data_IF_647536542150
#
_entry.id   IF_647536542150
#
_cell.length_a   1.000
_cell.length_b   1.000
_cell.length_c   1.000
_cell.angle_alpha   90.00
_cell.angle_beta   90.00
_cell.angle_gamma   90.00
#
_symmetry.space_group_name_H-M   'P 1'
#
loop_
_entity.id
_entity.type
_entity.pdbx_description
1 polymer ?
#
# COMPACT_ATOMS: atom_id res chain seq x y z
N UNK A 1 -6.53 2.44 25.73
CA UNK A 1 -5.72 3.48 25.61
C UNK A 1 -5.29 3.43 24.10
N UNK A 2 -5.27 4.16 23.84
CA UNK A 2 -4.94 4.68 22.33
C UNK A 2 -3.46 4.65 21.91
N UNK A 3 -3.17 3.88 21.06
CA UNK A 3 -1.80 3.23 21.13
C UNK A 3 -0.62 3.52 19.77
N UNK A 4 -2.19 4.51 19.08
CA UNK A 4 -1.67 4.91 17.91
C UNK A 4 -1.70 6.74 17.90
N UNK A 5 -2.20 7.06 19.32
CA UNK A 5 -2.09 8.47 19.60
C UNK A 5 -1.13 9.71 18.57
N UNK A 6 -1.69 10.49 17.98
CA UNK A 6 -0.55 11.44 17.05
C UNK A 6 0.30 10.50 16.61
N UNK A 7 0.42 9.39 15.64
CA UNK A 7 1.14 8.43 14.61
C UNK A 7 0.48 9.01 13.24
N UNK A 8 1.57 9.32 12.68
CA UNK A 8 1.77 9.90 11.20
C UNK A 8 1.33 8.68 10.39
N UNK A 9 0.50 8.71 9.96
CA UNK A 9 0.34 6.89 9.15
C UNK A 9 -0.20 7.78 7.80
N UNK A 10 0.41 7.46 6.61
CA UNK A 10 -0.01 7.07 5.05
C UNK A 10 -0.71 6.01 5.00
N UNK A 11 -2.14 6.15 4.13
CA UNK A 11 -2.65 5.02 3.44
C UNK A 11 -2.80 4.91 2.60
N UNK A 12 -2.19 3.83 1.70
CA UNK A 12 -2.79 4.00 0.06
C UNK A 12 -3.47 2.88 0.06
N UNK A 13 -4.28 2.93 -1.74
CA UNK A 13 -5.23 1.86 -2.01
C UNK A 13 -6.56 2.50 -1.54
N UNK A 14 -6.97 3.53 -0.84
CA UNK A 14 -8.17 4.08 -0.59
C UNK A 14 -8.92 4.29 -1.24
N UNK A 15 -10.25 3.06 -1.89
CA UNK A 15 -11.44 3.27 -3.48
C UNK A 15 -12.63 3.52 -2.79
N UNK A 16 -13.13 2.80 -1.62
CA UNK A 16 -14.62 2.78 -1.27
C UNK A 16 -14.57 2.91 0.33
N UNK A 17 -15.58 2.61 0.72
CA UNK A 17 -16.05 2.40 2.18
C UNK A 17 -15.67 0.69 2.00
N UNK A 18 -15.55 -0.19 1.38
CA UNK A 18 -15.70 -1.09 1.14
C UNK A 18 -14.11 -1.92 0.93
N UNK A 19 -13.16 -0.98 0.53
CA UNK A 19 -11.75 -1.03 0.66
C UNK A 19 -11.33 -1.55 1.92
N UNK A 20 -10.35 -2.29 2.13
CA UNK A 20 -9.80 -3.23 3.16
C UNK A 20 -8.63 -1.92 3.78
N UNK A 21 -8.23 -0.96 2.98
CA UNK A 21 -7.44 0.73 3.17
C UNK A 21 -8.65 1.38 3.98
N UNK A 22 -9.69 1.19 3.98
CA UNK A 22 -10.84 2.22 4.75
C UNK A 22 -11.07 1.38 5.69
N UNK A 23 -11.41 0.16 6.28
CA UNK A 23 -11.37 -0.76 7.26
C UNK A 23 -10.17 -0.14 8.13
N UNK A 24 -8.76 0.02 7.74
CA UNK A 24 -7.58 0.04 8.43
C UNK A 24 -7.24 1.33 8.53
N UNK A 25 -8.20 2.09 7.78
CA UNK A 25 -7.63 4.19 8.01
C UNK A 25 -9.16 3.82 9.62
N UNK A 26 -10.01 2.91 9.86
CA UNK A 26 -11.54 3.18 10.18
C UNK A 26 -10.61 2.68 12.02
N UNK A 27 -9.86 1.55 11.93
CA UNK A 27 -8.91 0.90 13.02
C UNK A 27 -8.20 1.97 13.16
N UNK A 28 -6.98 2.21 12.89
CA UNK A 28 -6.20 3.51 13.44
C UNK A 28 -6.81 4.97 13.70
N UNK A 29 -7.75 5.47 12.87
CA UNK A 29 -8.28 6.18 13.63
C UNK A 29 -8.45 6.37 15.21
N UNK A 30 -9.42 5.36 15.54
CA UNK A 30 -10.27 4.91 16.45
C UNK A 30 -8.69 4.87 17.28
N UNK A 31 -7.65 4.38 16.96
CA UNK A 31 -6.59 4.38 17.98
C UNK A 31 -6.08 5.65 17.88
N UNK A 32 -6.43 6.72 17.34
CA UNK A 32 -5.81 7.93 17.78
C UNK A 32 -4.65 8.52 16.90
N UNK A 33 -4.66 7.66 15.61
CA UNK A 33 -3.72 8.27 14.23
C UNK A 33 -4.01 9.73 13.70
N UNK A 34 -3.73 10.58 13.06
CA UNK A 34 -3.22 11.31 12.09
C UNK A 34 -2.84 10.84 11.03
N UNK A 35 -4.13 10.25 9.92
CA UNK A 35 -3.92 9.89 8.54
C UNK A 35 -3.42 11.04 7.43
N UNK A 36 -2.98 10.10 6.62
CA UNK A 36 -3.20 10.83 4.86
C UNK A 36 -3.54 9.46 4.18
N UNK A 37 -3.88 10.18 3.13
CA UNK A 37 -4.06 9.24 1.97
C UNK A 37 -3.40 9.44 0.57
N UNK A 38 -3.33 7.91 -0.49
CA UNK A 38 -2.66 8.43 -1.59
C UNK A 38 -4.27 7.86 -2.74
N UNK A 39 -4.41 8.60 -3.57
CA UNK A 39 -5.30 7.91 -5.12
C UNK A 39 -4.42 8.20 -6.31
N UNK A 40 -5.26 7.48 -6.83
CA UNK A 40 -4.68 6.86 -8.21
C UNK A 40 -4.83 8.50 -9.27
N UNK A 41 -5.80 8.79 -9.36
CA UNK A 41 -5.78 9.83 -9.93
C UNK A 41 -6.83 10.75 -9.85
N UNK A 42 -6.77 11.94 -11.04
CA UNK A 42 -8.21 13.14 -10.70
C UNK A 42 -9.36 12.78 -10.33
N UNK A 43 -9.85 11.86 -11.19
CA UNK A 43 -11.42 10.92 -10.71
C UNK A 43 -11.62 10.25 -9.62
N UNK A 44 -10.54 10.27 -9.44
CA UNK A 44 -11.00 10.26 -7.68
C UNK A 44 -11.03 10.67 -6.63
N UNK A 45 -10.13 12.03 -6.84
CA UNK A 45 -10.24 12.75 -6.05
C UNK A 45 -11.28 13.01 -4.82
N UNK A 46 -12.55 13.26 -5.42
CA UNK A 46 -13.74 14.20 -4.83
C UNK A 46 -14.29 12.55 -3.91
N UNK A 47 -14.18 11.74 -4.23
CA UNK A 47 -14.58 10.62 -3.41
C UNK A 47 -13.37 10.48 -2.52
N UNK A 48 -12.39 10.58 -2.43
CA UNK A 48 -10.97 10.01 -1.30
C UNK A 48 -11.34 10.81 -0.69
N UNK A 49 -11.60 12.36 -0.92
CA UNK A 49 -11.26 13.43 -0.33
C UNK A 49 -13.19 13.54 0.97
N UNK A 50 -13.76 13.02 0.51
CA UNK A 50 -14.92 12.73 1.10
C UNK A 50 -14.76 11.76 2.04
N UNK A 51 -13.95 10.55 1.35
CA UNK A 51 -13.96 9.56 2.68
C UNK A 51 -13.36 9.72 4.10
N UNK A 52 -11.69 10.43 3.11
CA UNK A 52 -10.82 11.19 4.10
C UNK A 52 -11.43 12.35 5.22
N UNK A 53 -12.30 12.66 5.26
CA UNK A 53 -12.91 13.55 6.10
C UNK A 53 -14.11 13.06 7.20
N UNK A 54 -14.10 12.07 6.53
CA UNK A 54 -14.62 10.44 7.84
C UNK A 54 -13.97 10.64 9.28
N UNK A 55 -12.76 10.90 8.69
CA UNK A 55 -11.21 10.31 9.63
C UNK A 55 -10.35 12.01 10.46
N UNK A 56 -11.50 13.18 9.86
CA UNK A 56 -10.92 14.29 10.23
C UNK A 56 -9.36 14.34 9.20
N UNK A 57 -8.87 14.05 7.61
CA UNK A 57 -8.13 14.52 7.20
C UNK A 57 -9.16 14.71 6.05
N UNK A 58 -7.99 15.92 6.28
CA UNK A 58 -7.71 16.70 4.62
C UNK A 58 -6.71 16.41 3.48
N UNK A 59 -5.45 15.55 3.92
CA UNK A 59 -4.52 14.80 3.47
C UNK A 59 -4.56 14.25 2.73
N UNK A 60 -4.81 14.62 1.67
CA UNK A 60 -5.11 13.72 0.08
C UNK A 60 -4.03 13.66 -0.81
N UNK A 61 -3.10 13.08 -1.71
CA UNK A 61 -2.09 12.96 -2.54
C UNK A 61 -2.73 12.38 -3.88
N UNK A 62 -2.32 13.14 -4.93
CA UNK A 62 -2.27 12.09 -6.25
C UNK A 62 -1.06 11.31 -6.32
N UNK A 63 -1.62 10.00 -6.69
CA UNK A 63 -0.13 9.09 -6.98
C UNK A 63 -0.56 7.86 -7.85
N UNK A 64 -0.40 7.93 -9.05
CA UNK A 64 -0.31 7.07 -10.04
C UNK A 64 0.90 6.31 -9.71
N UNK A 65 1.02 4.96 -8.84
CA UNK A 65 2.22 4.05 -9.03
C UNK A 65 2.41 3.32 -9.84
N UNK A 66 1.92 3.39 -10.99
CA UNK A 66 2.57 2.94 -12.39
C UNK A 66 3.53 4.16 -12.82
N UNK A 67 3.85 5.08 -12.30
CA UNK A 67 4.23 6.23 -12.57
C UNK A 67 5.13 6.65 -11.48
N UNK A 68 6.80 6.25 -11.62
CA UNK A 68 8.28 7.05 -10.35
C UNK A 68 7.84 8.18 -9.84
N UNK A 69 7.70 9.45 -11.20
CA UNK A 69 7.61 11.13 -10.37
C UNK A 69 6.44 10.78 -9.87
N UNK A 70 5.32 10.50 -9.94
CA UNK A 70 3.84 10.94 -8.79
C UNK A 70 4.92 9.87 -7.46
N UNK A 71 5.32 8.49 -7.29
CA UNK A 71 5.94 8.51 -5.96
C UNK A 71 6.61 9.14 -5.59
N UNK A 72 7.42 9.98 -6.45
CA UNK A 72 8.51 10.99 -5.60
C UNK A 72 7.87 12.01 -5.27
N UNK A 73 6.80 12.92 -5.97
CA UNK A 73 6.18 13.67 -5.65
C UNK A 73 4.95 13.61 -4.61
N UNK A 74 4.81 12.17 -4.04
CA UNK A 74 3.93 11.75 -3.04
C UNK A 74 5.02 12.44 -1.49
N UNK A 75 5.74 11.76 -1.61
CA UNK A 75 7.07 12.03 -0.43
C UNK A 75 7.49 13.18 -0.48
N UNK A 76 7.36 14.25 -1.60
CA UNK A 76 7.84 15.35 -1.27
C UNK A 76 6.67 16.23 -0.49
N UNK A 77 5.63 15.87 -1.03
CA UNK A 77 4.38 16.32 -0.50
C UNK A 77 3.98 16.20 0.75
N UNK A 78 3.96 14.48 1.52
CA UNK A 78 3.80 14.62 2.30
C UNK A 78 5.03 15.36 3.42
N UNK A 79 6.70 15.94 2.73
CA UNK A 79 7.33 16.10 3.85
C UNK A 79 7.26 17.50 3.91
N UNK A 80 6.34 18.68 2.92
CA UNK A 80 5.59 19.68 3.30
C UNK A 80 5.01 19.66 4.67
N UNK A 81 3.96 18.66 4.46
CA UNK A 81 2.96 18.71 5.59
C UNK A 81 3.43 18.12 7.02
N UNK A 82 4.13 17.26 6.66
CA UNK A 82 4.58 16.14 7.73
C UNK A 82 6.38 16.20 7.97
N UNK A 83 6.81 16.46 8.77
CA UNK A 83 8.34 16.44 9.09
C UNK A 83 9.02 14.81 9.53
N UNK A 84 8.08 14.09 9.72
CA UNK A 84 7.91 13.03 9.99
C UNK A 84 7.07 11.97 9.63
N UNK A 85 7.07 10.87 9.33
CA UNK A 85 6.01 9.70 9.37
C UNK A 85 6.12 8.35 9.89
N UNK A 86 5.49 7.86 10.75
CA UNK A 86 5.17 7.23 11.64
C UNK A 86 5.01 5.53 10.48
N UNK A 87 4.26 5.43 10.20
CA UNK A 87 3.57 4.41 9.31
C UNK A 87 3.11 4.35 7.97
N UNK A 88 3.56 3.85 7.16
CA UNK A 88 3.03 3.49 5.90
C UNK A 88 2.29 2.15 5.93
N UNK A 89 0.80 2.42 5.25
CA UNK A 89 -0.25 0.94 4.59
C UNK A 89 -0.61 1.00 3.08
N UNK A 90 0.47 0.02 2.59
CA UNK A 90 0.32 -0.08 1.25
C UNK A 90 -1.09 -1.51 0.85
N UNK A 91 -1.92 -0.05 0.28
CA UNK A 91 -3.61 -1.77 0.19
C UNK A 91 -3.42 -1.33 -1.49
N UNK A 92 -2.70 -1.62 -1.81
CA UNK A 92 -2.83 -1.54 -3.37
C UNK A 92 -2.34 -2.65 -4.02
N UNK A 93 -3.53 -3.37 -4.78
CA UNK A 93 -3.14 -4.23 -6.38
C UNK A 93 -3.92 -4.33 -7.38
N UNK A 94 -3.33 -4.99 -8.23
CA UNK A 94 -3.78 -4.94 -9.48
C UNK A 94 -3.47 -6.41 -10.53
N UNK A 95 -4.54 -6.37 -11.24
CA UNK A 95 -4.05 -7.37 -12.10
C UNK A 95 -5.22 -6.96 -13.40
N UNK A 96 -5.02 -7.07 -14.71
CA UNK A 96 -6.40 -7.12 -15.10
C UNK A 96 -7.39 -8.84 -15.14
N UNK A 97 -8.20 -8.57 -15.93
CA UNK A 97 -9.18 -9.54 -15.54
C UNK A 97 -8.81 -10.84 -15.88
N UNK A 98 -8.83 -10.64 -17.24
CA UNK A 98 -8.14 -12.01 -17.84
C UNK A 98 -6.94 -12.92 -17.21
N UNK A 99 -5.98 -12.00 -16.83
CA UNK A 99 -5.54 -12.79 -16.02
C UNK A 99 -5.49 -13.51 -14.59
N UNK A 100 -7.01 -13.00 -13.83
CA UNK A 100 -7.12 -13.55 -12.78
C UNK A 100 -8.53 -14.22 -13.48
N UNK A 101 -8.69 -14.89 -14.09
CA UNK A 101 -10.46 -15.60 -14.34
C UNK A 101 -9.72 -16.86 -15.36
N UNK A 102 -10.31 -17.88 -15.14
CA UNK A 102 -10.41 -19.38 -15.95
C UNK A 102 -9.07 -19.68 -15.61
N UNK A 103 -8.21 -20.56 -16.05
CA UNK A 103 -7.67 -21.49 -16.26
C UNK A 103 -6.38 -20.61 -15.75
N UNK A 104 -5.31 -20.82 -15.27
CA UNK A 104 -4.00 -19.99 -15.02
C UNK A 104 -3.13 -19.81 -16.23
N UNK A 105 -3.30 -20.86 -17.25
CA UNK A 105 -2.78 -20.37 -18.77
C UNK A 105 -2.99 -20.07 -19.48
N UNK A 106 -4.58 -19.05 -19.34
CA UNK A 106 -5.44 -19.07 -20.24
C UNK A 106 -5.15 -17.62 -20.28
N UNK A 107 -4.85 -17.17 -19.15
CA UNK A 107 -4.41 -15.45 -19.04
C UNK A 107 -3.38 -15.35 -18.32
N UNK A 108 -2.07 -16.33 -18.50
CA UNK A 108 -0.75 -16.17 -18.49
C UNK A 108 0.07 -15.63 -19.95
N UNK A 109 0.50 -14.22 -19.38
CA UNK A 109 1.58 -13.66 -20.51
C UNK A 109 2.18 -12.79 -20.24
N UNK A 110 3.18 -12.03 -20.91
CA UNK A 110 4.38 -10.64 -20.57
C UNK A 110 3.24 -10.03 -19.53
N UNK A 111 2.56 -9.51 -20.53
CA UNK A 111 1.75 -7.90 -20.19
C UNK A 111 1.01 -7.96 -19.53
N UNK A 112 0.27 -9.43 -18.42
CA UNK A 112 -0.47 -9.60 -17.42
C UNK A 112 0.19 -9.84 -16.13
N UNK A 113 1.60 -10.67 -16.45
CA UNK A 113 2.75 -10.65 -15.83
C UNK A 113 3.17 -9.08 -15.53
N UNK A 114 3.48 -8.63 -16.57
CA UNK A 114 4.41 -7.12 -15.67
C UNK A 114 3.29 -6.47 -15.00
N UNK A 115 2.33 -6.04 -15.52
CA UNK A 115 1.00 -5.10 -15.08
C UNK A 115 0.91 -5.87 -13.75
N UNK A 116 0.45 -6.86 -13.13
CA UNK A 116 0.53 -7.34 -11.99
C UNK A 116 1.53 -7.09 -10.97
N UNK A 117 2.90 -7.45 -11.38
CA UNK A 117 3.80 -6.92 -10.64
C UNK A 117 4.38 -5.60 -10.49
N UNK A 118 3.93 -4.86 -11.92
CA UNK A 118 4.19 -3.85 -11.30
C UNK A 118 3.52 -2.67 -10.40
N UNK A 119 2.49 -3.05 -10.47
CA UNK A 119 1.40 -2.19 -9.59
C UNK A 119 1.47 -2.62 -8.20
N UNK A 120 1.82 -4.22 -8.36
CA UNK A 120 1.40 -5.34 -6.71
C UNK A 120 2.89 -5.16 -6.18
N UNK A 121 3.81 -4.98 -6.70
CA UNK A 121 5.08 -5.47 -5.90
C UNK A 121 5.96 -4.27 -6.11
N UNK A 122 6.28 -3.78 -7.48
CA UNK A 122 7.12 -2.63 -7.32
C UNK A 122 6.89 -1.60 -6.81
N UNK A 123 5.55 -1.18 -6.66
CA UNK A 123 4.83 0.05 -6.09
C UNK A 123 5.31 0.12 -4.52
N UNK A 124 5.16 -0.80 -3.74
CA UNK A 124 5.89 -1.16 -2.47
C UNK A 124 6.73 -0.92 -2.18
N UNK A 125 7.96 -1.77 -3.04
CA UNK A 125 9.16 -1.15 -2.91
C UNK A 125 9.52 0.39 -3.26
N UNK A 126 8.97 1.22 -4.27
CA UNK A 126 9.12 2.07 -4.67
C UNK A 126 9.03 3.14 -3.81
N UNK A 127 7.91 2.93 -3.26
CA UNK A 127 7.08 4.15 -2.00
C UNK A 127 8.05 3.99 -0.56
N UNK A 128 7.72 2.66 -0.34
CA UNK A 128 8.71 2.47 0.52
C UNK A 128 10.08 3.12 0.72
N UNK A 129 11.05 2.88 -0.64
CA UNK A 129 12.50 3.57 -0.94
C UNK A 129 11.83 5.26 -0.99
N UNK A 130 10.58 5.68 -1.67
CA UNK A 130 10.97 7.31 -1.83
C UNK A 130 10.05 7.83 -0.11
N UNK A 131 9.52 7.07 0.99
CA UNK A 131 9.24 7.55 2.12
C UNK A 131 10.35 7.04 2.71
N UNK A 132 11.54 6.31 3.22
CA UNK A 132 12.73 5.86 4.01
C UNK A 132 12.68 7.60 4.65
N UNK A 133 13.27 8.45 3.82
CA UNK A 133 14.00 9.47 4.71
C UNK A 133 12.97 10.06 5.87
N UNK A 134 11.25 10.37 5.49
CA UNK A 134 10.92 10.34 6.79
C UNK A 134 10.86 9.84 7.92
N UNK A 135 10.94 8.24 7.94
CA UNK A 135 10.58 7.27 8.44
C UNK A 135 11.96 6.70 9.64
N UNK A 136 12.93 6.85 8.72
CA UNK A 136 14.31 5.84 9.20
C UNK A 136 14.52 6.96 10.98
N UNK A 137 14.40 8.07 10.71
CA UNK A 137 14.55 8.65 12.23
C UNK A 137 14.32 8.05 13.05
N UNK A 138 12.91 7.97 13.20
CA UNK A 138 11.18 7.81 13.89
C UNK A 138 10.94 6.42 14.21
N UNK A 139 11.82 5.17 13.61
CA UNK A 139 11.57 4.14 13.60
C UNK A 139 9.99 3.27 12.99
N UNK A 140 9.66 3.67 12.17
CA UNK A 140 8.03 3.69 11.54
C UNK A 140 7.99 2.36 11.11
N UNK A 141 6.72 1.98 11.03
CA UNK A 141 5.98 0.61 10.34
C UNK A 141 5.65 1.07 9.26
N UNK A 142 6.15 -0.11 8.48
CA UNK A 142 5.45 -0.41 7.03
C UNK A 142 4.81 -1.48 6.55
N UNK A 143 3.77 -1.70 6.31
CA UNK A 143 2.76 -2.69 6.10
C UNK A 143 1.76 -3.02 4.32
N UNK A 144 1.93 -3.98 4.36
CA UNK A 144 1.04 -4.35 3.03
C UNK A 144 0.30 -5.56 2.98
N UNK A 145 -0.19 -5.81 2.27
CA UNK A 145 -1.58 -6.72 2.45
C UNK A 145 -1.14 -8.01 0.87
N UNK A 146 -0.81 -9.21 1.85
CA UNK A 146 -0.88 -10.34 1.11
C UNK A 146 -2.06 -11.16 0.81
N UNK A 147 -1.90 -12.72 0.47
CA UNK A 147 -3.82 -13.55 0.53
C UNK A 147 -2.86 -15.02 0.79
N UNK A 148 -3.18 -15.91 0.89
CA UNK A 148 -2.39 -16.64 0.92
C UNK A 148 -2.32 -18.06 -0.80
N UNK A 149 -2.54 -17.18 -1.63
CA UNK A 149 -2.04 -17.53 -2.61
C UNK A 149 -1.01 -17.16 -3.41
N UNK A 150 0.08 -16.29 -2.01
CA UNK A 150 1.26 -16.30 -2.27
C UNK A 150 2.14 -17.27 -1.87
N UNK A 151 1.37 -19.01 -1.13
CA UNK A 151 1.77 -19.56 -0.76
C UNK A 151 1.43 -21.39 -1.52
N UNK A 152 0.41 -20.87 -1.74
CA UNK A 152 -0.36 -21.84 -2.57
C UNK A 152 -1.46 -21.62 -3.49
N UNK A 153 -2.01 -22.61 -4.88
CA UNK A 153 -2.19 -22.31 -5.58
C UNK A 153 -3.96 -22.13 -5.42
N UNK A 154 -4.57 -20.83 -5.71
CA UNK A 154 -5.67 -20.58 -5.62
C UNK A 154 -6.74 -20.56 -6.65
N UNK A 155 -7.42 -21.26 -7.34
CA UNK A 155 -8.41 -21.26 -8.16
C UNK A 155 -8.72 -19.61 -8.88
N UNK A 156 -8.64 -19.04 -10.32
CA UNK A 156 -8.95 -18.14 -10.12
C UNK A 156 -8.24 -16.92 -9.75
N UNK A 157 -7.57 -17.01 -9.03
CA UNK A 157 -6.13 -15.75 -8.66
C UNK A 157 -5.09 -15.99 -9.39
N UNK A 158 -4.36 -17.45 -9.84
CA UNK A 158 -3.34 -16.99 -10.96
C UNK A 158 -2.24 -16.75 -10.53
N UNK A 159 -2.25 -15.28 -11.27
CA UNK A 159 -1.11 -14.41 -11.95
C UNK A 159 -0.93 -13.41 -10.57
N UNK A 160 -2.29 -13.45 -9.85
CA UNK A 160 -2.20 -12.39 -8.77
C UNK A 160 -1.33 -13.51 -7.26
N UNK A 161 -1.19 -14.53 -7.63
CA UNK A 161 -0.39 -15.72 -6.57
C UNK A 161 1.04 -15.26 -6.48
N UNK A 162 1.36 -15.10 -7.96
CA UNK A 162 2.97 -14.81 -8.13
C UNK A 162 3.17 -13.54 -7.93
N UNK A 163 2.42 -12.21 -8.15
CA UNK A 163 2.66 -11.28 -7.47
C UNK A 163 2.94 -11.30 -6.08
N UNK A 164 1.89 -11.50 -5.64
CA UNK A 164 2.14 -11.83 -4.01
C UNK A 164 3.12 -12.44 -3.18
N UNK A 165 3.60 -13.73 -4.01
CA UNK A 165 4.57 -14.57 -3.87
C UNK A 165 5.88 -13.01 -3.72
N UNK A 166 6.08 -12.50 -4.87
CA UNK A 166 7.21 -11.86 -5.01
C UNK A 166 7.14 -10.70 -4.04
N UNK A 167 5.87 -10.12 -3.45
CA UNK A 167 5.21 -9.04 -2.67
C UNK A 167 6.41 -9.92 -1.04
N UNK A 168 5.77 -11.17 -0.85
CA UNK A 168 6.19 -11.71 0.48
C UNK A 168 7.89 -11.54 0.44
N UNK A 169 8.40 -11.74 -0.68
CA UNK A 169 9.88 -11.72 -0.66
C UNK A 169 10.34 -9.98 -0.78
N UNK A 170 9.56 -9.53 -1.06
CA UNK A 170 9.89 -7.89 -0.89
C UNK A 170 9.84 -7.80 0.00
N UNK A 171 8.96 -7.82 1.22
CA UNK A 171 8.71 -7.49 2.54
C UNK A 171 10.16 -7.87 3.05
N UNK A 172 10.55 -8.53 3.03
CA UNK A 172 11.54 -9.86 3.73
C UNK A 172 13.02 -8.99 3.48
N UNK A 173 13.30 -8.55 2.26
CA UNK A 173 14.26 -7.24 1.82
C UNK A 173 14.08 -6.30 2.17
N UNK A 174 13.07 -5.32 1.91
CA UNK A 174 12.92 -4.41 3.07
C UNK A 174 13.17 -4.48 4.72
N UNK A 175 12.51 -5.63 5.16
CA UNK A 175 12.81 -5.62 6.47
C UNK A 175 14.14 -5.57 6.90
N UNK A 176 14.99 -6.61 6.48
CA UNK A 176 16.65 -6.59 6.42
C UNK A 176 17.12 -5.26 6.19
N UNK A 177 16.77 -4.48 5.08
CA UNK A 177 17.08 -2.98 4.81
C UNK A 177 16.97 -2.26 5.82
N UNK A 178 15.51 -2.02 6.26
CA UNK A 178 15.07 -1.16 6.91
C UNK A 178 15.85 -1.61 8.57
N UNK A 179 15.74 -2.47 9.28
CA UNK A 179 15.77 -3.19 10.74
C UNK A 179 16.52 -1.93 10.95
N UNK A 180 18.17 -2.02 10.76
CA UNK A 180 19.13 -0.95 11.00
C UNK A 180 18.41 0.41 11.32
N UNK A 181 17.26 1.23 10.83
CA UNK A 181 16.51 2.45 11.46
C UNK A 181 15.92 1.95 12.58
N UNK A 182 15.48 1.03 13.36
CA UNK A 182 14.26 0.34 13.97
C UNK A 182 13.01 0.33 13.31
N UNK A 183 13.39 0.21 12.11
CA UNK A 183 11.91 0.05 11.51
C UNK A 183 11.33 -1.27 11.14
N UNK A 184 9.87 -1.46 10.96
CA UNK A 184 8.94 -3.21 10.83
C UNK A 184 8.72 -2.82 10.00
N UNK A 185 8.69 -3.86 8.42
CA UNK A 185 7.98 -4.27 7.51
C UNK A 185 7.59 -5.93 7.23
N UNK A 186 6.23 -5.73 7.85
CA UNK A 186 5.42 -6.19 7.48
C UNK A 186 4.29 -6.54 6.74
N UNK A 187 4.39 -8.14 6.34
CA UNK A 187 2.84 -8.47 5.25
C UNK A 187 1.75 -8.83 6.24
N UNK A 188 0.28 -8.30 6.13
CA UNK A 188 -0.72 -9.32 6.75
C UNK A 188 -1.56 -10.07 5.29
N UNK A 189 -1.25 -11.15 5.65
CA UNK A 189 -2.08 -12.17 5.20
C UNK A 189 -4.04 -11.80 5.36
N UNK A 190 -4.85 -11.05 4.23
CA UNK A 190 -5.98 -11.35 4.57
C UNK A 190 -6.68 -12.89 4.45
N UNK A 191 -7.04 -13.06 5.29
CA UNK A 191 -7.73 -14.33 5.93
C UNK A 191 -8.85 -14.80 4.50
N UNK A 192 -9.22 -15.80 4.36
CA UNK A 192 -10.19 -17.03 3.00
C UNK A 192 -11.44 -16.75 3.84
#
# INVERSE_FOLDING_TARGET
MSFLKNKKILISGLISNRSIAYGVAKACYAQGAILAFSYQGPRFKDRINSLASEFNSDLCFECDVAQDNHIDNLAKSISREWSELDGFVHAIAFSPRDAISGNFLDGFNRENFTIAHNISVYSFGAMAKSLLPLMKDGGGSITTLSYIGAERSVPGYNTMGLAKASLEACVKCLASDCGPYGMRVNSVSEGS
#
